data_IF_785816131353
#
_entry.id   IF_785816131353
#
_cell.length_a   1.000
_cell.length_b   1.000
_cell.length_c   1.000
_cell.angle_alpha   90.00
_cell.angle_beta   90.00
_cell.angle_gamma   90.00
#
_symmetry.space_group_name_H-M   'P 1'
#
loop_
_entity.id
_entity.type
_entity.pdbx_description
1 polymer ?
#
# COMPACT_ATOMS: atom_id res chain seq x y z
N UNK A 1 -43.54 -33.03 15.20
CA UNK A 1 -44.30 -32.42 14.32
C UNK A 1 -44.18 -30.99 15.16
N UNK A 2 -44.63 -30.57 16.60
CA UNK A 2 -44.31 -29.71 17.04
C UNK A 2 -43.11 -28.79 16.94
N UNK A 3 -42.08 -29.69 17.19
CA UNK A 3 -40.63 -29.04 16.88
C UNK A 3 -40.08 -28.49 15.71
N UNK A 4 -40.37 -28.85 14.70
CA UNK A 4 -40.25 -28.64 13.03
C UNK A 4 -41.04 -27.01 12.84
N UNK A 5 -42.51 -27.57 13.57
CA UNK A 5 -42.86 -25.91 12.85
C UNK A 5 -42.44 -24.72 13.98
N UNK A 6 -41.64 -25.32 15.02
CA UNK A 6 -41.06 -23.72 15.82
C UNK A 6 -39.73 -23.82 15.34
N UNK A 7 -39.39 -24.80 14.68
CA UNK A 7 -37.85 -24.08 14.09
C UNK A 7 -38.26 -23.65 12.83
N UNK A 8 -39.23 -23.63 11.98
CA UNK A 8 -39.59 -23.30 10.48
C UNK A 8 -39.82 -21.49 10.99
N UNK A 9 -40.72 -21.09 12.13
CA UNK A 9 -41.40 -19.96 12.35
C UNK A 9 -39.53 -19.40 12.55
N UNK A 10 -38.96 -19.49 13.96
CA UNK A 10 -37.66 -19.12 14.28
C UNK A 10 -36.89 -18.43 12.74
N UNK A 11 -36.92 -19.47 12.05
CA UNK A 11 -36.16 -19.17 10.91
C UNK A 11 -36.77 -18.05 9.58
N UNK A 12 -37.47 -17.87 9.69
CA UNK A 12 -38.17 -16.81 8.77
C UNK A 12 -38.31 -15.26 9.66
N UNK A 13 -38.09 -15.15 10.91
CA UNK A 13 -38.21 -13.94 11.42
C UNK A 13 -36.72 -13.57 11.23
N UNK A 14 -35.75 -14.81 11.00
CA UNK A 14 -34.16 -14.26 10.71
C UNK A 14 -33.60 -13.67 9.92
N UNK A 15 -34.49 -14.40 8.88
CA UNK A 15 -34.29 -14.01 7.33
C UNK A 15 -34.70 -12.47 7.17
N UNK A 16 -35.20 -12.00 7.46
CA UNK A 16 -36.25 -11.03 7.42
C UNK A 16 -35.16 -9.64 7.86
N UNK A 17 -35.27 -9.81 8.71
CA UNK A 17 -33.31 -8.75 9.86
C UNK A 17 -32.96 -8.93 8.63
N UNK A 18 -32.18 -9.76 8.80
CA UNK A 18 -30.93 -9.63 7.15
C UNK A 18 -31.12 -8.87 6.40
N UNK A 19 -32.08 -9.27 5.57
CA UNK A 19 -32.55 -8.42 4.69
C UNK A 19 -32.71 -6.74 5.31
N UNK A 20 -33.41 -6.38 5.93
CA UNK A 20 -33.98 -4.91 6.14
C UNK A 20 -32.21 -4.33 6.52
N UNK A 21 -31.22 -5.14 6.80
CA UNK A 21 -29.63 -4.31 7.26
C UNK A 21 -28.81 -3.70 6.02
N UNK A 22 -29.56 -4.45 4.73
CA UNK A 22 -28.78 -4.72 3.64
C UNK A 22 -29.60 -2.81 2.71
N UNK A 23 -30.71 -2.35 3.63
CA UNK A 23 -31.43 -1.73 2.73
C UNK A 23 -31.04 0.20 2.94
N UNK A 24 -29.44 0.02 4.06
CA UNK A 24 -28.67 1.20 4.34
C UNK A 24 -27.48 1.69 3.84
N UNK A 25 -26.88 0.96 2.73
CA UNK A 25 -25.35 0.62 2.83
C UNK A 25 -25.82 1.39 1.50
N UNK A 26 -25.97 2.74 0.82
CA UNK A 26 -25.53 4.00 0.08
C UNK A 26 -25.52 5.22 0.54
N UNK A 27 -24.91 6.02 1.42
CA UNK A 27 -24.36 7.50 1.45
C UNK A 27 -24.09 7.42 0.24
N UNK A 28 -24.64 8.34 -0.49
CA UNK A 28 -24.12 9.48 -1.67
C UNK A 28 -23.05 10.05 -1.17
N UNK A 29 -22.14 9.72 -0.89
CA UNK A 29 -20.94 11.08 -0.41
C UNK A 29 -20.95 11.69 -1.87
N UNK A 30 -20.96 13.06 -1.81
CA UNK A 30 -20.39 13.54 -3.38
C UNK A 30 -18.68 13.65 -2.38
N UNK A 31 -17.79 13.51 -2.94
CA UNK A 31 -16.40 13.85 -2.95
C UNK A 31 -16.27 15.26 -2.52
N UNK A 32 -16.14 15.51 -1.40
CA UNK A 32 -15.51 16.86 -1.20
C UNK A 32 -14.34 16.35 -0.47
N UNK A 33 -13.68 17.32 -1.25
CA UNK A 33 -11.74 17.09 -0.79
C UNK A 33 -11.48 17.44 0.59
N UNK A 34 -12.05 17.34 1.72
CA UNK A 34 -12.04 17.94 3.15
C UNK A 34 -11.93 16.78 4.04
N UNK A 35 -12.16 15.26 3.99
CA UNK A 35 -11.70 13.71 4.59
C UNK A 35 -10.54 13.33 4.32
N UNK A 36 -9.47 14.03 4.09
CA UNK A 36 -8.32 13.52 3.94
C UNK A 36 -7.95 13.54 5.62
N UNK A 37 -8.31 12.89 6.21
CA UNK A 37 -7.31 12.26 7.62
C UNK A 37 -6.07 12.31 7.79
N UNK A 38 -5.09 12.08 9.05
CA UNK A 38 -4.16 12.43 8.80
C UNK A 38 -2.88 11.98 8.22
N UNK A 39 -2.83 13.06 7.42
CA UNK A 39 -1.83 12.16 6.09
C UNK A 39 -0.94 11.36 6.45
N UNK A 40 -0.43 11.08 7.94
CA UNK A 40 0.04 9.37 8.20
C UNK A 40 -0.88 8.74 7.72
N UNK A 41 -1.76 8.39 7.24
CA UNK A 41 -2.43 7.17 6.25
C UNK A 41 -2.53 7.05 5.19
N UNK A 42 -1.71 8.29 4.26
CA UNK A 42 -2.07 8.28 2.96
C UNK A 42 -0.15 7.55 3.10
N UNK A 43 -0.10 6.23 2.03
CA UNK A 43 0.72 6.21 1.35
C UNK A 43 1.06 6.38 0.10
N UNK A 44 2.33 6.45 0.36
CA UNK A 44 3.35 7.33 -0.95
C UNK A 44 1.81 7.52 -2.15
N UNK A 45 1.12 8.68 -2.52
CA UNK A 45 0.25 8.96 -3.49
C UNK A 45 0.29 8.48 -4.75
N UNK A 46 1.89 8.22 -4.93
CA UNK A 46 2.37 7.84 -6.73
C UNK A 46 3.12 6.65 -6.29
N UNK A 47 3.19 6.00 -5.71
CA UNK A 47 4.32 4.68 -4.93
C UNK A 47 4.31 3.94 -6.48
N UNK A 48 3.67 3.67 -6.82
CA UNK A 48 3.08 2.72 -8.71
C UNK A 48 4.33 3.15 -9.42
N UNK A 49 4.21 4.97 -9.61
CA UNK A 49 4.54 5.43 -10.57
C UNK A 49 5.86 5.44 -10.42
N UNK A 50 6.43 5.64 -8.97
CA UNK A 50 7.97 5.59 -8.62
C UNK A 50 8.88 4.15 -9.03
N UNK A 51 7.53 3.00 -8.56
CA UNK A 51 8.17 1.68 -8.70
C UNK A 51 8.40 1.99 -10.75
N UNK A 52 7.27 2.11 -11.53
CA UNK A 52 7.56 2.40 -12.58
C UNK A 52 8.99 3.09 -13.85
N UNK A 53 8.95 3.76 -12.78
CA UNK A 53 9.68 4.84 -12.88
C UNK A 53 11.32 4.34 -13.31
N UNK A 54 11.02 3.44 -11.70
CA UNK A 54 12.48 3.34 -11.83
C UNK A 54 13.34 1.99 -12.51
N UNK A 55 12.04 1.25 -12.38
CA UNK A 55 12.06 -0.24 -13.68
C UNK A 55 12.21 0.17 -14.90
N UNK A 56 11.89 1.56 -15.53
CA UNK A 56 11.67 2.03 -16.69
C UNK A 56 13.62 2.59 -17.04
N UNK A 57 13.90 3.30 -16.05
CA UNK A 57 15.42 3.82 -15.56
C UNK A 57 16.20 2.30 -15.53
N UNK A 58 15.85 1.34 -14.99
CA UNK A 58 16.87 -0.08 -15.14
C UNK A 58 17.18 -0.20 -16.64
N UNK A 59 15.78 -0.55 -17.06
CA UNK A 59 15.54 -0.78 -18.44
C UNK A 59 16.52 -0.03 -19.12
N UNK A 60 16.60 1.07 -19.47
CA UNK A 60 17.48 1.78 -20.20
C UNK A 60 18.92 1.59 -20.06
N UNK A 61 19.29 1.45 -18.57
CA UNK A 61 20.43 1.55 -18.30
C UNK A 61 21.28 -0.31 -18.68
N UNK A 62 20.19 -1.35 -18.67
CA UNK A 62 20.28 -2.03 -19.43
C UNK A 62 20.35 -2.01 -20.82
N UNK A 63 19.76 -1.66 -21.50
CA UNK A 63 19.87 -1.40 -23.08
C UNK A 63 21.25 -0.70 -23.61
N UNK A 64 21.58 0.22 -22.51
CA UNK A 64 22.87 0.90 -22.84
C UNK A 64 24.55 0.15 -22.61
N UNK A 65 23.96 -1.17 -21.61
CA UNK A 65 24.61 -1.80 -21.67
C UNK A 65 24.92 -2.93 -23.24
N UNK A 66 24.02 -3.39 -23.65
CA UNK A 66 24.18 -3.75 -24.93
C UNK A 66 24.53 -3.24 -26.04
N UNK A 67 24.67 -1.93 -25.97
CA UNK A 67 25.03 -0.97 -27.23
C UNK A 67 26.90 -0.92 -27.38
N UNK A 68 27.21 -1.65 -25.39
CA UNK A 68 28.53 -1.40 -25.54
C UNK A 68 29.43 -2.70 -26.29
N UNK A 69 30.57 -2.33 -27.00
CA UNK A 69 31.33 -3.56 -27.24
C UNK A 69 32.45 -3.88 -26.26
N UNK A 70 31.82 -5.31 -25.49
CA UNK A 70 32.07 -6.15 -24.18
C UNK A 70 31.61 -7.26 -24.12
N UNK A 71 32.31 -8.00 -23.63
CA UNK A 71 32.19 -9.50 -23.44
C UNK A 71 30.97 -9.86 -22.75
N UNK A 72 30.34 -11.14 -22.99
CA UNK A 72 29.07 -11.20 -22.67
C UNK A 72 29.40 -11.42 -21.04
N UNK A 73 30.55 -12.13 -21.02
CA UNK A 73 30.56 -12.66 -19.27
C UNK A 73 31.03 -10.61 -18.47
N UNK A 74 31.30 -9.87 -19.20
CA UNK A 74 31.42 -8.59 -18.39
C UNK A 74 29.81 -8.18 -18.82
N UNK A 75 29.17 -7.97 -19.02
CA UNK A 75 27.83 -7.63 -19.70
C UNK A 75 26.81 -8.18 -18.62
N UNK A 76 26.87 -9.37 -18.38
CA UNK A 76 25.95 -10.60 -17.36
C UNK A 76 26.42 -9.91 -15.85
N UNK A 77 27.64 -9.85 -15.31
CA UNK A 77 27.79 -9.01 -14.36
C UNK A 77 28.27 -7.60 -13.70
N UNK A 78 27.83 -6.43 -15.03
CA UNK A 78 27.34 -5.55 -14.52
C UNK A 78 25.94 -5.10 -14.76
N UNK A 79 25.34 -6.25 -15.31
CA UNK A 79 23.46 -6.41 -15.06
C UNK A 79 23.09 -6.68 -13.39
N UNK A 80 23.97 -7.73 -13.13
CA UNK A 80 24.51 -7.72 -11.83
C UNK A 80 24.08 -7.19 -11.13
N UNK A 81 25.51 -6.44 -11.06
CA UNK A 81 25.54 -5.20 -10.21
C UNK A 81 24.22 -4.23 -10.29
N UNK A 82 23.84 -3.48 -11.73
CA UNK A 82 22.86 -2.88 -11.77
C UNK A 82 21.40 -2.74 -10.82
N UNK A 83 20.89 -4.76 -10.94
CA UNK A 83 19.78 -4.47 -9.88
C UNK A 83 20.52 -4.73 -8.34
N UNK A 84 21.13 -5.44 -7.92
CA UNK A 84 22.14 -4.96 -6.91
C UNK A 84 22.00 -3.49 -6.15
N UNK A 85 22.32 -3.07 -7.12
CA UNK A 85 21.99 -0.99 -6.63
C UNK A 85 20.56 -0.77 -6.40
N UNK A 86 19.61 -1.46 -7.42
CA UNK A 86 17.97 -1.16 -7.30
C UNK A 86 17.52 -1.74 -6.04
N UNK A 87 17.95 -2.54 -5.88
CA UNK A 87 17.56 -3.17 -4.25
C UNK A 87 18.05 -2.46 -3.22
N UNK A 88 19.50 -2.05 -3.21
CA UNK A 88 19.61 -0.84 -2.09
C UNK A 88 19.42 0.47 -1.86
N UNK A 89 18.54 0.27 -0.73
CA UNK A 89 17.42 1.32 -0.35
C UNK A 89 18.22 2.27 0.18
N UNK A 90 19.19 3.34 -0.23
CA UNK A 90 20.41 4.01 -0.29
C UNK A 90 19.29 4.73 1.09
N UNK A 91 18.99 4.76 2.49
CA UNK A 91 18.10 5.55 3.93
C UNK A 91 18.96 6.32 3.24
N UNK A 92 19.20 7.87 3.01
CA UNK A 92 19.78 9.20 3.38
C UNK A 92 19.38 9.35 4.94
N UNK A 93 20.79 9.62 5.27
CA UNK A 93 20.54 9.90 6.80
C UNK A 93 19.39 11.13 7.08
N UNK A 94 19.10 12.08 6.29
CA UNK A 94 18.15 12.81 6.36
C UNK A 94 16.39 12.33 6.89
N UNK A 95 16.56 11.01 6.80
CA UNK A 95 15.24 10.75 7.03
C UNK A 95 15.12 9.59 8.74
N UNK A 96 16.39 10.13 9.47
CA UNK A 96 16.53 10.00 10.64
C UNK A 96 16.18 11.40 11.58
N UNK A 97 15.72 12.12 11.61
CA UNK A 97 15.21 13.21 12.03
C UNK A 97 15.48 12.74 13.83
N UNK A 98 16.33 13.37 14.61
CA UNK A 98 16.57 13.02 15.78
C UNK A 98 14.96 13.46 16.43
N UNK A 99 13.96 13.00 16.90
CA UNK A 99 13.21 13.38 17.99
C UNK A 99 13.39 13.40 19.34
N UNK A 100 13.86 14.94 19.59
CA UNK A 100 14.02 15.42 21.18
C UNK A 100 12.16 15.56 21.78
N UNK A 101 12.29 14.33 22.55
CA UNK A 101 10.77 14.70 23.23
C UNK A 101 11.52 15.09 24.30
N UNK A 102 10.40 16.51 24.55
CA UNK A 102 10.40 17.39 26.00
C UNK A 102 9.55 16.38 27.03
N UNK A 103 10.32 16.05 28.37
CA UNK A 103 9.78 15.32 29.16
C UNK A 103 9.00 16.35 29.65
N UNK A 104 7.40 16.03 29.71
CA UNK A 104 6.56 17.08 30.28
C UNK A 104 6.59 16.31 32.11
N UNK A 105 7.53 17.10 32.53
CA UNK A 105 7.58 17.25 34.12
C UNK A 105 6.14 17.46 34.91
N UNK A 106 5.34 16.11 35.01
CA UNK A 106 4.58 16.32 35.96
C UNK A 106 4.54 16.56 37.29
N UNK A 107 3.97 17.67 37.48
CA UNK A 107 3.94 17.87 39.06
C UNK A 107 2.91 17.68 39.95
N UNK A 108 3.21 16.99 41.31
CA UNK A 108 2.65 16.02 41.77
C UNK A 108 0.92 17.02 42.77
#
# INVERSE_FOLDING_TARGET
MKLFMRLAICCTFFCTSLLYSQQNTTPSVKPNEEDEGPIMFQFEPNYETAVMLQRAALKQKIKALDTLDISDRKRQRLIKALYKESHSVNFKKSVLANTEFEEEEFED
#
